data_IF_554385295041
#
_entry.id   IF_554385295041
#
_cell.length_a   1.000
_cell.length_b   1.000
_cell.length_c   1.000
_cell.angle_alpha   90.00
_cell.angle_beta   90.00
_cell.angle_gamma   90.00
#
_symmetry.space_group_name_H-M   'P 1'
#
loop_
_entity.id
_entity.type
_entity.pdbx_description
1 polymer ?
#
# COMPACT_ATOMS: atom_id res chain seq x y z
N UNK A 1 6.65 19.12 2.54
CA UNK A 1 5.19 19.27 3.29
C UNK A 1 4.61 18.07 3.43
N UNK A 2 4.13 17.01 3.06
CA UNK A 2 3.53 15.97 2.90
C UNK A 2 4.14 15.23 4.93
N UNK A 3 5.29 14.98 5.37
CA UNK A 3 5.60 14.53 6.50
C UNK A 3 5.32 15.56 7.21
N UNK A 4 5.04 16.42 7.48
CA UNK A 4 5.27 17.70 8.51
C UNK A 4 3.74 17.67 8.61
N UNK A 5 3.00 17.50 7.40
CA UNK A 5 1.59 18.01 7.39
C UNK A 5 0.69 16.33 8.20
N UNK A 6 1.25 15.74 7.27
CA UNK A 6 0.31 13.96 7.97
C UNK A 6 0.35 13.78 8.83
N UNK A 7 1.92 14.11 9.95
CA UNK A 7 2.51 13.59 11.50
C UNK A 7 1.53 14.69 11.92
N UNK A 8 1.40 16.04 12.03
CA UNK A 8 0.87 17.17 12.63
C UNK A 8 -1.05 16.64 12.40
N UNK A 9 -1.54 16.40 11.40
CA UNK A 9 -2.85 15.56 11.57
C UNK A 9 -3.13 14.01 12.51
N UNK A 10 -1.97 13.18 12.30
CA UNK A 10 -1.54 12.03 13.04
C UNK A 10 -1.64 12.69 14.21
N UNK A 11 -1.67 13.44 14.89
CA UNK A 11 -0.95 13.73 16.29
C UNK A 11 -2.66 14.03 16.82
N UNK A 12 -3.05 15.17 16.09
CA UNK A 12 -4.31 15.79 16.36
C UNK A 12 -5.53 14.85 15.88
N UNK A 13 -5.33 14.40 15.24
CA UNK A 13 -6.59 12.85 15.33
C UNK A 13 -6.01 11.67 17.13
N UNK A 14 -4.93 11.83 17.13
CA UNK A 14 -4.29 10.84 18.41
C UNK A 14 -4.85 11.73 19.96
N UNK A 15 -5.06 13.09 19.70
CA UNK A 15 -6.03 14.11 20.80
C UNK A 15 -4.81 14.66 21.13
N UNK A 16 -4.07 14.76 20.86
CA UNK A 16 -2.85 16.17 21.13
C UNK A 16 -3.89 17.29 20.89
N UNK A 17 -2.81 18.65 21.47
CA UNK A 17 -3.45 19.38 21.50
C UNK A 17 -2.09 20.59 21.46
N UNK A 18 -2.78 21.74 21.02
CA UNK A 18 -1.19 23.18 19.91
C UNK A 18 -1.58 23.40 22.38
N UNK A 19 -0.06 23.44 22.98
CA UNK A 19 -0.15 23.68 24.22
C UNK A 19 1.50 24.83 24.18
N UNK A 20 0.86 25.92 23.80
CA UNK A 20 1.23 27.52 23.57
C UNK A 20 2.99 27.20 22.25
N UNK A 21 3.65 28.20 22.28
CA UNK A 21 3.88 28.83 21.07
C UNK A 21 5.40 27.75 20.78
N UNK A 22 6.10 27.15 22.20
CA UNK A 22 6.94 26.15 22.00
C UNK A 22 6.62 24.72 21.65
N UNK A 23 5.72 24.24 21.56
CA UNK A 23 5.57 23.13 21.21
C UNK A 23 5.94 22.70 19.78
N UNK A 24 5.80 21.18 19.84
CA UNK A 24 6.37 20.70 18.90
C UNK A 24 5.35 20.81 17.82
N UNK A 25 4.10 20.53 17.71
CA UNK A 25 2.81 20.90 17.33
C UNK A 25 2.57 22.53 16.51
N UNK A 26 2.69 22.98 17.87
CA UNK A 26 2.95 24.98 17.42
C UNK A 26 3.97 25.44 15.94
N UNK A 27 4.78 24.66 16.69
CA UNK A 27 6.06 24.80 14.91
C UNK A 27 5.43 24.13 14.12
N UNK A 28 5.18 22.37 13.81
CA UNK A 28 4.54 21.80 12.62
C UNK A 28 3.91 22.96 12.33
N UNK A 29 2.67 23.21 13.02
CA UNK A 29 1.33 24.45 12.08
C UNK A 29 2.33 25.47 11.49
N UNK A 30 2.98 26.31 12.08
CA UNK A 30 4.20 27.33 11.51
C UNK A 30 4.64 26.80 10.48
N UNK A 31 5.45 25.74 10.25
CA UNK A 31 6.14 25.61 9.22
C UNK A 31 5.12 25.16 7.81
N UNK A 32 4.17 24.33 8.31
CA UNK A 32 2.96 24.38 6.80
C UNK A 32 2.43 25.48 6.30
N UNK A 33 2.14 26.19 7.56
CA UNK A 33 1.39 27.77 6.90
C UNK A 33 2.34 28.62 6.24
N UNK A 34 3.56 28.42 6.93
CA UNK A 34 4.57 29.66 5.90
C UNK A 34 5.45 28.61 4.29
N UNK A 35 4.93 27.53 4.23
CA UNK A 35 5.32 26.55 3.26
C UNK A 35 3.94 26.08 2.32
N UNK A 36 3.00 27.37 1.95
CA UNK A 36 2.20 27.31 1.52
C UNK A 36 0.94 26.52 1.73
N UNK A 37 0.90 26.25 3.09
CA UNK A 37 0.03 25.59 3.36
C UNK A 37 -0.80 23.80 3.17
N UNK A 38 -1.29 23.25 3.60
CA UNK A 38 -2.07 22.14 2.94
C UNK A 38 -2.17 22.16 1.80
N UNK A 39 -2.05 23.15 1.20
CA UNK A 39 -3.07 23.16 -0.59
C UNK A 39 -1.29 22.78 -0.99
N UNK A 40 -0.24 22.71 -0.44
CA UNK A 40 0.75 22.48 -1.28
C UNK A 40 1.37 21.17 -1.08
N UNK A 41 0.45 20.32 -0.53
CA UNK A 41 0.37 18.87 0.06
C UNK A 41 0.86 18.17 -1.38
N UNK A 42 1.46 17.10 -1.37
CA UNK A 42 1.48 16.47 -2.58
C UNK A 42 0.06 15.07 -2.81
N UNK A 43 -0.34 14.91 -4.05
CA UNK A 43 -1.20 14.22 -4.54
C UNK A 43 -1.63 13.12 -3.48
N UNK A 44 -0.91 12.58 -2.86
CA UNK A 44 -1.62 11.25 -1.94
C UNK A 44 -1.82 11.73 -0.62
N UNK A 45 -1.06 12.83 -0.36
CA UNK A 45 -1.51 13.87 0.68
C UNK A 45 -3.17 14.91 0.76
N UNK A 46 -3.16 15.17 -0.32
CA UNK A 46 -4.37 15.46 -1.05
C UNK A 46 -5.44 14.74 -0.53
N UNK A 47 -5.23 13.13 -1.35
CA UNK A 47 -6.11 11.61 -1.44
C UNK A 47 -6.31 11.88 0.57
N UNK A 48 -5.64 11.46 0.84
CA UNK A 48 -5.26 11.32 3.00
C UNK A 48 -6.64 12.06 3.52
N UNK A 49 -6.39 13.70 2.99
CA UNK A 49 -7.24 14.53 3.76
C UNK A 49 -8.09 15.09 3.14
N UNK A 50 -8.27 14.09 1.88
CA UNK A 50 -10.04 14.40 1.11
C UNK A 50 -10.53 13.48 1.90
N UNK A 51 -10.03 12.32 2.29
CA UNK A 51 -11.22 11.27 2.71
C UNK A 51 -11.28 11.48 4.47
N UNK A 52 -10.76 12.36 4.87
CA UNK A 52 -11.07 12.31 6.59
C UNK A 52 -11.72 13.57 6.50
N UNK A 53 -11.43 14.47 4.81
CA UNK A 53 -12.65 15.84 5.46
C UNK A 53 -11.99 17.17 5.45
N UNK A 54 -10.62 17.44 5.68
CA UNK A 54 -9.80 18.44 5.50
C UNK A 54 -9.31 19.07 4.39
N UNK A 55 -10.01 18.60 3.20
CA UNK A 55 -9.06 18.72 1.82
C UNK A 55 -10.10 18.64 0.84
N UNK A 56 -10.78 19.61 -0.35
CA UNK A 56 -11.86 19.13 -1.29
C UNK A 56 -11.30 18.42 -1.92
N UNK A 57 -12.03 17.08 -2.76
CA UNK A 57 -11.92 16.58 -4.09
C UNK A 57 -11.70 17.04 -4.85
N UNK A 58 -11.85 18.53 -5.09
CA UNK A 58 -11.96 19.21 -6.59
C UNK A 58 -10.37 19.28 -6.73
N UNK A 59 -9.71 19.91 -5.41
CA UNK A 59 -8.76 20.25 -5.37
C UNK A 59 -7.71 18.81 -5.76
N UNK A 60 -7.76 17.84 -6.01
CA UNK A 60 -7.15 16.88 -6.34
C UNK A 60 -7.14 16.42 -8.07
N UNK A 61 -5.58 15.82 -8.65
CA UNK A 61 -5.98 15.71 -9.72
C UNK A 61 -7.02 14.04 -10.18
N UNK A 62 -7.94 14.30 -11.12
CA UNK A 62 -8.48 13.13 -11.31
C UNK A 62 -8.08 11.67 -11.13
N UNK A 63 -8.91 11.06 -10.63
CA UNK A 63 -8.28 9.47 -10.21
C UNK A 63 -9.72 8.54 -11.01
N UNK A 64 -9.28 7.98 -12.23
CA UNK A 64 -10.49 8.08 -13.05
C UNK A 64 -10.71 6.07 -12.90
N UNK A 65 -11.50 6.05 -12.45
CA UNK A 65 -12.26 4.41 -11.91
C UNK A 65 -12.42 3.92 -13.33
N UNK A 66 -12.66 4.36 -14.28
CA UNK A 66 -13.22 3.89 -15.70
C UNK A 66 -11.65 3.51 -16.25
N UNK A 67 -11.13 3.96 -15.93
CA UNK A 67 -9.62 3.15 -16.32
C UNK A 67 -9.43 1.65 -16.09
N UNK A 68 -9.97 1.26 -14.89
CA UNK A 68 -10.26 -0.18 -15.14
C UNK A 68 -11.20 -0.87 -15.72
N UNK A 69 -11.71 0.07 -16.96
CA UNK A 69 -12.36 -0.82 -17.43
C UNK A 69 -12.14 -0.38 -19.53
N UNK A 70 -10.68 -0.25 -19.69
CA UNK A 70 -10.33 -0.35 -20.62
C UNK A 70 -10.04 -1.50 -21.41
N UNK A 71 -9.40 -1.84 -22.16
CA UNK A 71 -8.87 -2.82 -22.93
C UNK A 71 -7.75 -3.07 -22.30
N UNK A 72 -7.64 -4.69 -21.81
CA UNK A 72 -6.15 -4.86 -21.40
C UNK A 72 -5.07 -5.18 -22.09
N UNK A 73 -5.39 -4.39 -22.93
CA UNK A 73 -3.86 -4.77 -23.87
C UNK A 73 -3.15 -2.82 -24.41
N UNK A 74 -4.37 -2.62 -23.94
CA UNK A 74 -3.53 -1.18 -23.88
C UNK A 74 -2.43 -0.41 -22.55
N UNK A 75 -1.61 -0.02 -23.51
CA UNK A 75 -0.45 0.05 -21.98
C UNK A 75 -0.96 0.98 -21.08
N UNK A 76 -1.82 1.93 -21.02
CA UNK A 76 -2.78 2.74 -20.09
C UNK A 76 -3.17 1.96 -18.68
N UNK A 77 -3.87 0.60 -19.51
CA UNK A 77 -3.96 -0.07 -18.43
C UNK A 77 -3.94 -0.65 -17.18
N UNK A 78 -4.36 -0.19 -15.70
CA UNK A 78 -3.64 -0.42 -14.36
C UNK A 78 -3.26 -2.02 -14.17
N UNK A 79 -3.67 -3.03 -14.94
CA UNK A 79 -3.18 -4.50 -14.78
C UNK A 79 -1.44 -4.01 -14.85
N UNK A 80 -1.65 -3.49 -16.16
CA UNK A 80 0.25 -3.68 -16.43
C UNK A 80 0.97 -2.84 -15.52
N UNK A 81 0.42 -1.96 -14.56
CA UNK A 81 0.95 -0.81 -13.79
C UNK A 81 2.43 -2.29 -12.75
N UNK A 82 2.96 -1.61 -11.99
CA UNK A 82 3.34 -2.28 -10.83
C UNK A 82 2.75 -2.21 -9.72
N UNK A 83 2.68 -3.75 -9.60
CA UNK A 83 1.79 -3.89 -8.26
C UNK A 83 1.46 -3.05 -7.25
N UNK A 84 2.45 -3.01 -6.74
CA UNK A 84 1.84 -1.50 -5.63
C UNK A 84 1.51 -0.14 -6.03
N UNK A 85 1.76 0.34 -7.04
CA UNK A 85 1.00 1.29 -7.99
C UNK A 85 -0.39 0.71 -8.05
N UNK A 86 -0.59 0.05 -9.11
CA UNK A 86 -2.36 -0.22 -9.19
C UNK A 86 -2.92 -0.39 -7.95
N UNK A 87 -2.61 -1.05 -7.08
CA UNK A 87 -3.31 -1.57 -5.84
C UNK A 87 -3.51 -0.24 -4.86
N UNK A 88 -2.60 0.33 -4.73
CA UNK A 88 -3.10 1.80 -4.26
C UNK A 88 -3.69 2.63 -5.06
N UNK A 89 -3.38 2.87 -6.01
CA UNK A 89 -4.37 3.69 -7.26
C UNK A 89 -5.80 2.66 -7.33
N UNK A 90 -5.93 1.67 -6.93
CA UNK A 90 -7.67 1.37 -7.14
C UNK A 90 -8.05 1.53 -6.21
N UNK A 91 -8.05 1.66 -4.88
CA UNK A 91 -8.46 2.13 -3.66
C UNK A 91 -8.57 3.31 -3.64
N UNK A 92 -7.52 4.05 -4.10
CA UNK A 92 -7.67 5.45 -4.21
C UNK A 92 -8.81 5.84 -5.10
N UNK A 93 -8.79 5.34 -5.80
CA UNK A 93 -9.85 5.72 -7.38
C UNK A 93 -11.15 5.16 -6.97
N UNK A 94 -11.86 4.08 -6.57
CA UNK A 94 -12.82 3.95 -5.77
C UNK A 94 -13.68 5.07 -4.28
N UNK A 95 -12.45 5.28 -3.59
CA UNK A 95 -12.80 6.27 -2.86
C UNK A 95 -13.21 7.70 -3.52
N UNK A 96 -12.03 8.32 -4.68
CA UNK A 96 -12.53 9.35 -5.28
C UNK A 96 -13.55 9.28 -6.60
N UNK A 97 -14.12 8.13 -6.91
CA UNK A 97 -14.95 7.82 -7.91
C UNK A 97 -16.59 8.38 -6.98
N UNK A 98 -16.07 7.59 -5.47
CA UNK A 98 -17.56 8.05 -4.73
C UNK A 98 -17.50 9.45 -4.11
N UNK A 99 -16.77 9.86 -4.16
CA UNK A 99 -15.98 11.50 -3.62
C UNK A 99 -16.40 10.64 -1.95
N UNK A 100 -16.01 9.75 -1.49
CA UNK A 100 -16.02 9.59 0.26
C UNK A 100 -15.12 10.48 1.01
N UNK A 101 -15.99 11.45 1.92
CA UNK A 101 -15.61 11.83 2.88
C UNK A 101 -16.16 11.15 4.24
N UNK A 102 -15.32 11.15 5.07
CA UNK A 102 -15.38 10.56 6.39
C UNK A 102 -16.63 11.63 7.56
N UNK A 103 -16.58 11.42 8.69
CA UNK A 103 -17.52 12.21 9.79
C UNK A 103 -16.81 13.55 10.22
N UNK A 104 -17.66 14.68 9.66
CA UNK A 104 -17.14 15.96 10.10
C UNK A 104 -16.91 16.33 11.78
N UNK A 105 -15.88 15.54 12.58
CA UNK A 105 -15.88 15.81 14.08
C UNK A 105 -15.38 17.06 14.34
N UNK A 106 -15.35 17.36 15.54
CA UNK A 106 -14.99 18.98 15.77
C UNK A 106 -13.11 19.31 15.84
N UNK A 107 -12.52 18.01 15.70
CA UNK A 107 -10.96 18.02 15.50
C UNK A 107 -10.77 18.06 13.75
N UNK A 108 -11.81 17.36 12.93
CA UNK A 108 -11.45 17.43 11.41
C UNK A 108 -11.98 19.58 10.91
N UNK A 109 -13.18 19.77 11.69
CA UNK A 109 -13.24 21.25 11.49
C UNK A 109 -12.06 21.92 12.24
N UNK A 110 -11.60 21.52 13.24
CA UNK A 110 -10.02 22.59 13.77
C UNK A 110 -9.32 22.27 13.06
N UNK A 111 -8.57 21.01 12.45
CA UNK A 111 -7.97 20.87 11.12
C UNK A 111 -7.65 21.63 10.04
N UNK A 112 -9.51 22.05 9.57
CA UNK A 112 -9.26 22.79 8.48
C UNK A 112 -8.68 24.73 8.83
N UNK A 113 -9.24 24.70 9.72
CA UNK A 113 -8.32 25.84 10.30
C UNK A 113 -6.86 25.87 10.67
N UNK A 114 -6.63 24.58 11.10
CA UNK A 114 -5.04 25.02 11.48
C UNK A 114 -4.03 24.35 10.23
N UNK A 115 -4.50 24.20 9.45
CA UNK A 115 -3.63 23.36 7.99
C UNK A 115 -4.19 24.23 7.01
N UNK A 116 -4.81 25.32 6.75
CA UNK A 116 -4.58 26.34 5.81
C UNK A 116 -3.93 27.81 5.69
N UNK A 117 -3.78 28.45 5.18
CA UNK A 117 -3.90 30.11 5.42
C UNK A 117 -4.93 30.47 5.62
N UNK A 118 -6.45 30.34 4.60
CA UNK A 118 -7.00 31.09 4.19
C UNK A 118 -8.36 30.52 5.05
N UNK A 119 -9.50 30.58 4.97
CA UNK A 119 -10.26 30.07 5.76
C UNK A 119 -10.99 29.30 4.79
N UNK A 120 -11.51 27.75 5.15
CA UNK A 120 -11.46 26.63 4.07
C UNK A 120 -12.89 26.79 3.33
N UNK A 121 -13.51 27.79 3.23
CA UNK A 121 -14.28 28.22 2.14
C UNK A 121 -14.16 28.71 1.30
N UNK A 122 -12.57 29.75 1.37
CA UNK A 122 -12.06 30.71 0.07
C UNK A 122 -11.02 29.83 -0.38
N UNK A 123 -10.76 28.62 -0.34
CA UNK A 123 -9.53 28.07 -0.93
C UNK A 123 -9.77 27.85 -2.34
N UNK A 124 -8.64 28.58 -3.32
CA UNK A 124 -8.92 27.83 -4.78
C UNK A 124 -8.60 26.69 -4.29
N UNK A 125 -9.50 25.62 -4.81
CA UNK A 125 -9.44 24.52 -4.72
C UNK A 125 -8.75 23.84 -6.36
N UNK A 126 -8.47 24.73 -7.29
CA UNK A 126 -7.98 24.40 -8.90
C UNK A 126 -6.80 24.95 -8.65
N UNK A 127 -6.36 26.17 -8.23
CA UNK A 127 -4.94 26.61 -7.77
C UNK A 127 -4.28 24.75 -6.95
N UNK A 128 -5.06 24.82 -5.91
CA UNK A 128 -4.58 23.67 -4.93
C UNK A 128 -4.46 22.29 -5.87
N UNK A 129 -5.05 22.20 -6.88
CA UNK A 129 -4.88 20.74 -7.78
C UNK A 129 -3.51 20.71 -8.09
N UNK A 130 -2.61 22.11 -8.96
CA UNK A 130 -1.48 22.02 -9.60
C UNK A 130 -0.37 22.19 -8.26
N UNK A 131 -0.63 22.50 -7.38
CA UNK A 131 -0.02 22.90 -6.29
C UNK A 131 1.07 21.94 -5.43
N UNK A 132 2.39 22.07 -5.70
CA UNK A 132 3.31 21.44 -4.76
C UNK A 132 4.32 21.96 -4.14
N UNK A 133 4.55 21.41 -3.19
CA UNK A 133 5.98 22.08 -2.27
C UNK A 133 7.05 21.72 -3.14
N UNK A 134 8.01 22.93 -3.16
CA UNK A 134 9.26 22.38 -4.12
C UNK A 134 10.44 21.58 -3.17
N UNK A 135 9.57 21.59 -1.35
CA UNK A 135 10.40 20.26 -0.60
C UNK A 135 10.14 19.32 -1.51
N UNK A 136 9.09 18.63 -1.89
CA UNK A 136 8.45 17.61 -2.15
C UNK A 136 8.47 17.06 -3.39
N UNK A 137 8.49 17.88 -4.28
CA UNK A 137 8.28 18.07 -5.54
C UNK A 137 10.09 17.22 -6.62
N UNK A 138 9.81 16.13 -6.35
CA UNK A 138 11.01 15.43 -6.58
C UNK A 138 10.93 15.01 -8.33
N UNK A 139 10.21 15.07 -8.94
CA UNK A 139 9.65 14.17 -10.38
C UNK A 139 8.68 15.33 -10.61
N UNK A 140 8.94 16.83 -11.43
CA UNK A 140 8.73 18.02 -12.08
C UNK A 140 7.57 17.23 -13.28
N UNK A 141 6.03 17.94 -12.89
CA UNK A 141 5.49 17.42 -14.14
C UNK A 141 5.91 17.70 -15.42
N UNK A 142 5.84 16.86 -16.48
CA UNK A 142 6.33 17.04 -17.88
C UNK A 142 4.79 18.12 -18.71
N UNK A 143 5.04 18.87 -19.77
CA UNK A 143 3.73 20.10 -19.98
C UNK A 143 2.71 18.67 -21.12
N UNK A 144 3.66 17.71 -21.26
CA UNK A 144 2.55 16.49 -22.02
C UNK A 144 1.84 15.88 -20.49
N UNK A 145 2.08 15.57 -19.15
CA UNK A 145 1.51 15.56 -18.26
C UNK A 145 0.24 16.50 -17.94
N UNK A 146 0.52 18.14 -18.01
CA UNK A 146 -0.16 18.74 -17.55
C UNK A 146 -1.25 18.86 -18.59
N UNK A 147 -1.06 18.73 -19.88
CA UNK A 147 -2.15 18.95 -21.10
C UNK A 147 -2.98 17.62 -20.39
N UNK A 148 -2.61 16.09 -20.35
CA UNK A 148 -2.89 15.14 -19.57
C UNK A 148 -4.15 15.58 -18.44
N UNK A 149 -3.49 15.80 -17.56
CA UNK A 149 -4.69 16.27 -16.36
C UNK A 149 -5.51 17.17 -16.93
N UNK A 150 -5.15 18.52 -17.25
CA UNK A 150 -5.99 19.43 -17.96
C UNK A 150 -7.12 19.33 -18.61
N UNK A 151 -6.75 17.91 -19.65
CA UNK A 151 -8.12 17.32 -20.56
C UNK A 151 -8.83 16.15 -19.78
N UNK A 152 -8.12 15.42 -18.58
CA UNK A 152 -8.98 14.70 -17.76
C UNK A 152 -10.17 15.55 -17.02
N UNK A 153 -9.00 16.73 -16.44
CA UNK A 153 -10.32 17.53 -15.36
C UNK A 153 -11.46 18.43 -16.12
N UNK A 154 -11.08 18.88 -17.07
CA UNK A 154 -12.06 19.63 -17.72
C UNK A 154 -13.00 19.05 -18.39
N UNK A 155 -12.66 18.26 -19.06
CA UNK A 155 -13.28 17.17 -20.29
C UNK A 155 -13.88 16.40 -19.35
N UNK A 156 -12.76 14.82 -19.44
CA UNK A 156 -13.04 13.69 -18.81
C UNK A 156 -13.81 13.53 -17.57
N UNK A 157 -13.35 14.01 -16.55
CA UNK A 157 -14.50 14.12 -14.99
C UNK A 157 -15.94 14.63 -14.93
N UNK A 158 -16.04 15.62 -16.08
CA UNK A 158 -17.26 16.43 -15.68
C UNK A 158 -18.31 15.11 -16.91
N UNK A 159 -17.65 14.94 -17.67
CA UNK A 159 -18.48 13.63 -18.73
C UNK A 159 -19.12 12.70 -17.90
N UNK A 160 -18.06 12.31 -17.46
CA UNK A 160 -17.95 11.02 -16.53
C UNK A 160 -19.05 10.98 -15.15
N UNK A 161 -19.11 12.41 -15.00
CA UNK A 161 -20.57 12.63 -14.16
C UNK A 161 -21.42 12.56 -14.36
N UNK A 162 -21.63 12.74 -15.73
CA UNK A 162 -23.16 13.36 -16.24
C UNK A 162 -24.00 11.75 -16.65
N UNK A 163 -25.08 11.92 -16.51
CA UNK A 163 -25.86 11.20 -17.68
C UNK A 163 -25.83 11.00 -18.89
N UNK A 164 -25.59 9.92 -19.91
CA UNK A 164 -25.68 8.54 -18.81
C UNK A 164 -24.10 7.62 -18.97
N UNK A 165 -22.98 8.96 -19.15
CA UNK A 165 -21.62 8.29 -18.93
C UNK A 165 -21.36 8.18 -17.38
N UNK A 166 -22.01 8.66 -16.16
CA UNK A 166 -21.98 8.17 -15.18
C UNK A 166 -22.56 6.46 -15.11
N UNK A 167 -23.08 5.69 -15.89
CA UNK A 167 -23.30 4.44 -15.46
C UNK A 167 -22.18 3.97 -16.04
N UNK A 168 -21.00 4.24 -16.79
CA UNK A 168 -19.74 3.84 -16.65
C UNK A 168 -18.89 3.57 -15.45
N UNK A 169 -18.93 4.85 -14.35
CA UNK A 169 -18.71 5.04 -13.03
C UNK A 169 -19.12 3.85 -12.02
N UNK A 170 -20.15 3.85 -12.81
CA UNK A 170 -20.74 2.70 -11.47
C UNK A 170 -20.52 1.06 -11.75
N UNK A 171 -20.27 1.33 -13.28
CA UNK A 171 -19.61 -0.46 -13.16
C UNK A 171 -18.17 -0.19 -13.03
N UNK A 172 -17.20 0.91 -12.92
CA UNK A 172 -16.14 0.96 -13.09
C UNK A 172 -15.79 0.93 -11.12
N UNK A 173 -16.79 1.39 -10.52
CA UNK A 173 -16.74 1.25 -8.80
C UNK A 173 -17.20 -0.27 -8.78
N UNK A 174 -18.33 -1.25 -9.08
CA UNK A 174 -18.43 -2.61 -8.79
C UNK A 174 -17.08 -3.34 -8.88
N UNK A 175 -16.46 -2.76 -10.59
CA UNK A 175 -15.27 -4.05 -10.75
C UNK A 175 -14.02 -3.48 -10.20
N UNK A 176 -13.76 -2.35 -9.46
CA UNK A 176 -13.00 -1.83 -8.00
C UNK A 176 -12.59 -2.69 -7.23
N UNK A 177 -14.26 -2.38 -6.30
CA UNK A 177 -14.44 -3.36 -5.25
C UNK A 177 -14.49 -4.92 -5.37
N UNK A 178 -14.44 -5.14 -6.44
CA UNK A 178 -14.27 -6.97 -6.69
C UNK A 178 -12.71 -7.27 -6.20
N UNK A 179 -12.30 -6.41 -7.27
CA UNK A 179 -10.60 -6.57 -7.00
C UNK A 179 -10.30 -6.24 -5.80
N UNK A 180 -10.63 -5.21 -4.76
CA UNK A 180 -10.33 -4.78 -3.70
C UNK A 180 -10.70 -6.18 -2.57
N UNK A 181 -11.79 -7.14 -2.85
CA UNK A 181 -12.39 -7.77 -2.11
C UNK A 181 -11.25 -9.11 -2.41
N UNK A 182 -11.16 -9.20 -4.13
CA UNK A 182 -10.09 -10.38 -4.32
C UNK A 182 -8.70 -10.43 -3.54
N UNK A 183 -8.01 -9.01 -3.82
CA UNK A 183 -6.81 -8.63 -2.79
C UNK A 183 -7.12 -9.14 -1.35
N UNK A 184 -7.99 -8.42 -0.80
CA UNK A 184 -7.95 -9.12 1.29
C UNK A 184 -8.08 -10.44 1.12
N UNK A 185 -9.06 -10.94 0.48
CA UNK A 185 -9.57 -12.48 0.31
C UNK A 185 -8.22 -13.37 0.39
N UNK A 186 -7.01 -13.19 -0.63
CA UNK A 186 -6.25 -13.75 -0.96
C UNK A 186 -4.88 -13.20 -0.69
N UNK A 187 -4.94 -12.35 0.22
CA UNK A 187 -3.57 -11.63 1.21
C UNK A 187 -4.54 -12.22 2.62
N UNK A 188 -5.56 -12.90 3.02
CA UNK A 188 -5.71 -12.72 4.21
C UNK A 188 -6.18 -11.59 5.25
N UNK A 189 -6.56 -10.35 4.19
CA UNK A 189 -6.71 -9.52 5.02
C UNK A 189 -5.49 -8.50 5.27
N UNK A 190 -4.22 -8.74 5.26
CA UNK A 190 -2.81 -8.24 5.22
C UNK A 190 -2.71 -6.92 3.96
N UNK A 191 -3.01 -7.73 3.05
CA UNK A 191 -2.67 -6.80 1.53
C UNK A 191 -0.89 -6.16 1.23
N UNK A 192 -0.90 -5.92 0.22
CA UNK A 192 0.44 -6.20 -0.14
C UNK A 192 0.99 -4.97 0.47
N UNK A 193 0.55 -4.02 1.00
CA UNK A 193 1.14 -3.29 1.91
C UNK A 193 0.47 -1.97 3.04
N UNK A 194 1.06 -1.22 3.88
CA UNK A 194 -0.05 -0.57 4.78
C UNK A 194 -0.59 0.33 4.40
N UNK A 195 0.09 1.25 3.11
CA UNK A 195 -0.82 1.86 2.50
C UNK A 195 -2.31 0.99 2.03
N UNK A 196 -2.21 0.23 0.75
CA UNK A 196 -3.05 -0.57 0.45
C UNK A 196 -4.01 -1.68 1.49
N UNK A 197 -3.52 -1.88 2.71
CA UNK A 197 -4.11 -2.34 3.57
C UNK A 197 -5.13 -1.36 4.30
N UNK A 198 -4.92 0.07 4.11
CA UNK A 198 -5.57 1.22 5.19
C UNK A 198 -6.86 1.80 4.12
N UNK A 199 -6.31 1.70 2.80
CA UNK A 199 -7.40 1.90 2.07
C UNK A 199 -8.14 0.90 1.56
N UNK A 200 -7.66 0.13 1.47
CA UNK A 200 -9.49 -1.38 1.44
C UNK A 200 -9.90 -1.30 2.33
N UNK A 201 -9.31 -1.94 3.59
CA UNK A 201 -10.04 -1.08 4.90
C UNK A 201 -11.46 -0.56 5.43
N UNK A 202 -10.86 1.10 4.18
CA UNK A 202 -11.28 2.17 4.26
C UNK A 202 -12.83 1.75 3.03
N UNK A 203 -12.33 1.46 1.83
CA UNK A 203 -13.26 0.94 0.81
C UNK A 203 -14.54 -0.22 1.91
N UNK A 204 -14.05 -1.10 2.26
CA UNK A 204 -14.57 -1.99 2.97
C UNK A 204 -15.81 -1.80 3.75
N UNK A 205 -14.94 -0.26 4.90
CA UNK A 205 -16.19 -0.29 5.45
C UNK A 205 -16.80 1.01 5.11
N UNK A 206 -16.81 1.31 4.22
CA UNK A 206 -17.70 2.72 3.03
C UNK A 206 -18.75 1.87 2.43
N UNK A 207 -18.04 0.55 1.63
CA UNK A 207 -19.11 -0.29 1.49
C UNK A 207 -20.36 -0.78 2.44
N UNK A 208 -19.49 -0.98 3.63
CA UNK A 208 -21.05 -1.65 4.65
C UNK A 208 -20.20 -1.81 5.96
N UNK A 209 -20.36 -1.32 6.81
CA UNK A 209 -19.13 -0.78 8.01
C UNK A 209 -19.60 -2.29 8.92
N UNK A 210 -20.53 -2.97 8.54
CA UNK A 210 -21.03 -4.22 9.63
C UNK A 210 -20.62 -5.42 8.88
N UNK A 211 -20.13 -5.59 7.61
CA UNK A 211 -19.41 -6.65 6.31
C UNK A 211 -18.09 -7.30 7.40
N UNK A 212 -18.40 -8.86 7.08
CA UNK A 212 -17.36 -9.50 7.45
C UNK A 212 -16.08 -9.65 7.29
N UNK A 213 -15.79 -8.73 5.78
CA UNK A 213 -14.74 -8.22 5.04
C UNK A 213 -14.02 -6.82 5.99
N UNK A 214 -14.94 -6.27 6.31
CA UNK A 214 -14.04 -5.36 7.27
C UNK A 214 -13.79 -5.47 9.05
N UNK A 215 -14.89 -6.64 9.53
CA UNK A 215 -14.32 -7.45 10.53
C UNK A 215 -13.30 -8.22 10.36
N UNK A 216 -12.68 -8.68 9.19
CA UNK A 216 -11.26 -9.30 8.99
C UNK A 216 -10.15 -8.58 8.50
N UNK A 217 -10.53 -7.11 8.37
CA UNK A 217 -9.21 -6.20 7.95
C UNK A 217 -8.57 -6.02 9.75
N UNK A 218 -9.43 -6.07 10.79
CA UNK A 218 -9.60 -5.38 12.11
C UNK A 218 -8.15 -6.26 13.02
N UNK A 219 -8.55 -7.13 13.03
CA UNK A 219 -6.90 -7.65 14.01
C UNK A 219 -5.64 -7.90 13.00
N UNK A 220 -5.81 -7.43 11.64
CA UNK A 220 -4.46 -7.43 10.50
C UNK A 220 -3.95 -6.42 10.47
N UNK A 221 -4.63 -4.98 11.56
CA UNK A 221 -4.27 -3.86 11.55
C UNK A 221 -2.41 -3.90 12.63
N UNK A 222 -2.59 -5.00 13.41
CA UNK A 222 -1.36 -4.82 14.65
C UNK A 222 -0.31 -5.56 13.54
N UNK A 223 -0.57 -6.68 12.31
CA UNK A 223 0.37 -7.03 11.94
C UNK A 223 1.66 -5.79 11.13
N UNK A 224 1.11 -4.52 10.99
CA UNK A 224 1.94 -3.22 10.52
C UNK A 224 2.47 -2.87 11.83
N UNK A 225 2.22 -2.84 13.11
CA UNK A 225 2.64 -2.02 13.99
C UNK A 225 3.30 -2.71 14.35
N UNK A 226 4.70 -2.18 14.83
CA UNK A 226 6.34 -2.20 15.50
C UNK A 226 6.64 -1.23 16.41
N UNK A 227 7.07 -2.15 17.58
CA UNK A 227 7.48 -1.55 18.91
C UNK A 227 8.71 -1.25 18.80
N UNK A 228 9.47 0.12 18.64
CA UNK A 228 10.76 0.03 18.81
C UNK A 228 11.06 1.22 20.05
N UNK A 229 12.81 1.39 19.98
CA UNK A 229 13.13 1.66 21.37
C UNK A 229 12.70 3.66 21.63
N UNK A 230 12.48 3.97 20.29
CA UNK A 230 11.40 5.40 20.32
C UNK A 230 10.16 5.66 20.23
N UNK A 231 9.45 4.35 20.34
CA UNK A 231 7.95 4.13 20.48
C UNK A 231 7.26 3.26 19.18
N UNK A 232 5.81 3.57 18.58
CA UNK A 232 5.20 2.45 18.15
C UNK A 232 5.80 3.05 16.42
N UNK A 233 5.55 2.34 15.91
CA UNK A 233 5.79 2.91 14.23
C UNK A 233 4.82 1.81 13.44
N UNK A 234 4.34 2.32 12.20
CA UNK A 234 3.66 1.64 10.97
C UNK A 234 5.33 0.96 10.11
N UNK A 235 5.31 -0.25 9.78
CA UNK A 235 5.93 -0.98 9.33
C UNK A 235 5.57 -0.90 7.87
N UNK A 236 6.73 -1.16 6.87
CA UNK A 236 6.16 -0.79 5.55
C UNK A 236 5.91 -1.87 4.52
N UNK A 237 5.65 -3.03 5.29
CA UNK A 237 5.45 -4.39 5.32
C UNK A 237 5.09 -5.18 6.32
N UNK A 238 3.90 -6.19 6.34
CA UNK A 238 3.59 -6.93 7.56
C UNK A 238 5.08 -7.67 8.41
N UNK A 239 6.04 -7.50 7.67
CA UNK A 239 7.80 -7.90 8.68
C UNK A 239 8.13 -7.95 7.10
N UNK A 240 9.72 -8.85 7.04
CA UNK A 240 10.29 -8.91 6.72
C UNK A 240 11.23 -10.39 6.45
N UNK A 241 10.04 -11.06 7.40
CA UNK A 241 11.02 -12.34 7.77
C UNK A 241 11.18 -13.51 6.79
N UNK A 242 10.81 -13.47 6.02
CA UNK A 242 11.31 -14.21 4.71
C UNK A 242 12.60 -14.45 4.04
N UNK A 243 12.61 -12.79 3.64
CA UNK A 243 13.55 -12.00 3.49
C UNK A 243 14.93 -12.30 4.46
N UNK A 244 15.00 -11.70 5.52
CA UNK A 244 15.60 -12.38 6.66
C UNK A 244 16.15 -13.42 7.42
N UNK A 245 15.72 -13.88 7.22
CA UNK A 245 15.54 -16.07 7.66
C UNK A 245 16.83 -16.39 6.52
N UNK A 246 16.30 -16.12 4.76
CA UNK A 246 17.04 -16.69 4.03
C UNK A 246 18.55 -16.22 4.28
N UNK A 247 18.60 -14.78 4.37
CA UNK A 247 20.06 -14.08 4.73
C UNK A 247 20.59 -14.81 5.79
N UNK A 248 20.16 -14.52 7.24
CA UNK A 248 20.51 -15.19 8.06
C UNK A 248 21.38 -16.54 7.98
N UNK A 249 20.35 -17.26 7.52
CA UNK A 249 20.62 -18.90 7.26
C UNK A 249 21.97 -19.05 6.24
N UNK A 250 21.89 -18.24 4.76
CA UNK A 250 23.17 -17.85 4.11
C UNK A 250 24.44 -17.58 5.38
N UNK A 251 24.19 -16.32 5.78
CA UNK A 251 25.22 -15.46 6.56
C UNK A 251 25.87 -16.97 7.54
N UNK A 252 25.20 -17.73 8.29
CA UNK A 252 25.69 -18.77 9.13
C UNK A 252 26.37 -19.90 8.05
N UNK A 253 25.75 -19.93 7.09
CA UNK A 253 26.35 -21.19 6.01
C UNK A 253 27.57 -20.42 5.50
N UNK A 254 27.80 -19.77 5.22
CA UNK A 254 28.99 -19.05 4.83
C UNK A 254 30.39 -18.88 6.23
N UNK A 255 29.57 -19.32 7.61
CA UNK A 255 30.66 -19.39 8.54
C UNK A 255 31.11 -20.67 8.82
N UNK A 256 32.10 -21.20 9.65
CA UNK A 256 32.05 -22.29 10.39
C UNK A 256 31.75 -22.53 11.61
N UNK A 257 30.39 -22.02 11.95
CA UNK A 257 29.82 -21.88 12.97
C UNK A 257 28.44 -22.83 12.94
N UNK A 258 28.12 -23.14 12.11
CA UNK A 258 26.59 -23.68 11.73
C UNK A 258 26.49 -25.07 12.92
N UNK A 259 27.55 -25.79 13.36
CA UNK A 259 28.21 -26.64 14.34
C UNK A 259 27.47 -26.34 15.70
N UNK A 260 27.72 -24.70 16.22
CA UNK A 260 27.58 -24.26 17.38
C UNK A 260 26.21 -24.03 17.37
N UNK A 261 25.61 -23.65 16.30
CA UNK A 261 23.75 -23.18 16.13
C UNK A 261 23.15 -23.93 15.80
N UNK A 262 23.25 -25.18 15.38
CA UNK A 262 22.60 -26.08 14.89
C UNK A 262 21.14 -25.85 15.36
N UNK A 263 20.74 -26.21 16.24
CA UNK A 263 18.96 -26.10 16.58
C UNK A 263 18.41 -24.59 16.35
N UNK A 264 19.21 -23.67 16.39
CA UNK A 264 18.94 -22.55 15.86
C UNK A 264 18.77 -22.07 13.97
N UNK A 265 19.59 -23.51 13.96
CA UNK A 265 19.41 -22.78 12.09
C UNK A 265 18.62 -24.22 11.43
N UNK A 266 18.22 -25.19 12.24
CA UNK A 266 17.20 -25.99 12.05
C UNK A 266 15.74 -25.65 12.03
N UNK A 267 15.61 -24.37 13.23
CA UNK A 267 14.51 -23.42 13.45
C UNK A 267 14.14 -22.84 12.20
N UNK A 268 14.93 -22.08 11.84
CA UNK A 268 14.96 -21.05 10.73
C UNK A 268 15.10 -22.18 9.39
N UNK A 269 15.54 -23.09 9.29
CA UNK A 269 15.43 -24.32 8.26
C UNK A 269 13.61 -24.57 8.25
N UNK A 270 12.75 -25.01 8.95
CA UNK A 270 11.94 -25.27 9.33
C UNK A 270 10.77 -24.18 9.32
N UNK A 271 11.28 -22.91 9.11
CA UNK A 271 10.87 -21.70 9.45
C UNK A 271 10.62 -21.73 7.47
N UNK A 272 11.92 -21.52 7.12
CA UNK A 272 11.66 -21.57 5.28
C UNK A 272 10.77 -22.36 4.82
N UNK A 273 11.09 -24.04 4.82
CA UNK A 273 9.70 -24.48 5.08
C UNK A 273 8.55 -24.24 4.93
N UNK A 274 8.22 -24.01 6.02
CA UNK A 274 6.75 -23.46 6.49
C UNK A 274 6.07 -22.37 5.49
N UNK A 275 7.11 -21.81 5.31
CA UNK A 275 7.07 -20.00 4.83
C UNK A 275 6.55 -20.16 3.03
N UNK A 276 6.96 -21.10 2.16
CA UNK A 276 6.72 -21.21 1.23
C UNK A 276 5.12 -21.04 0.67
N UNK A 277 4.82 -20.63 -0.47
CA UNK A 277 3.10 -20.28 -1.22
C UNK A 277 3.06 -22.09 -2.15
N UNK A 278 2.33 -22.76 -1.12
CA UNK A 278 2.09 -24.44 -1.72
C UNK A 278 0.89 -24.21 -2.95
N UNK A 279 0.28 -22.88 -3.29
CA UNK A 279 -1.10 -23.04 -4.59
C UNK A 279 -0.99 -21.54 -4.97
N UNK A 280 -1.21 -21.25 -6.24
CA UNK A 280 -1.73 -19.94 -6.81
C UNK A 280 -2.34 -19.95 -6.08
N UNK A 281 -3.49 -18.41 -5.88
CA UNK A 281 -4.56 -17.70 -5.74
C UNK A 281 -5.45 -18.08 -7.12
N UNK A 282 -6.91 -18.78 -6.32
CA UNK A 282 -7.76 -18.86 -7.31
C UNK A 282 -7.85 -17.57 -8.56
N UNK A 283 -8.02 -18.10 -9.42
CA UNK A 283 -8.07 -17.19 -10.23
C UNK A 283 -7.31 -15.84 -10.73
N UNK A 284 -6.39 -16.52 -10.56
CA UNK A 284 -4.93 -15.03 -9.90
C UNK A 284 -4.87 -14.28 -11.47
N UNK A 285 -5.10 -15.41 -12.55
CA UNK A 285 -4.69 -13.89 -13.87
C UNK A 285 -5.96 -13.12 -14.03
N UNK A 286 -6.91 -13.18 -13.89
CA UNK A 286 -8.01 -12.46 -14.04
C UNK A 286 -8.10 -11.00 -12.98
N UNK A 287 -7.42 -11.23 -12.25
CA UNK A 287 -7.00 -10.08 -10.57
C UNK A 287 -5.40 -9.56 -11.50
N UNK A 288 -4.87 -10.20 -12.33
CA UNK A 288 -3.70 -9.51 -12.65
C UNK A 288 -2.25 -9.55 -11.72
N UNK A 289 -2.60 -10.88 -10.76
CA UNK A 289 -1.86 -11.62 -9.93
C UNK A 289 -0.52 -12.41 -11.22
N UNK A 290 0.39 -12.33 -10.76
CA UNK A 290 1.45 -13.28 -11.28
C UNK A 290 1.48 -14.60 -10.24
N UNK A 291 1.79 -16.16 -10.73
CA UNK A 291 2.04 -16.88 -9.90
C UNK A 291 2.66 -17.17 -9.10
N UNK A 292 2.18 -17.86 -7.95
CA UNK A 292 2.86 -18.12 -6.79
C UNK A 292 3.15 -19.38 -5.95
N UNK A 293 2.59 -20.11 -6.79
CA UNK A 293 2.91 -21.41 -6.14
C UNK A 293 4.68 -21.83 -6.32
N UNK A 294 4.83 -22.05 -5.04
CA UNK A 294 6.49 -22.58 -4.97
C UNK A 294 7.23 -21.06 -4.40
N UNK A 295 6.66 -20.26 -4.51
CA UNK A 295 7.07 -18.88 -4.10
C UNK A 295 7.38 -18.41 -2.31
N UNK A 296 8.39 -17.71 -2.16
CA UNK A 296 8.61 -16.93 -1.26
C UNK A 296 7.95 -15.54 -1.38
N UNK A 297 7.56 -14.77 -0.18
CA UNK A 297 7.13 -13.41 -0.20
C UNK A 297 8.39 -12.68 0.34
N UNK A 298 8.05 -11.22 0.61
CA UNK A 298 8.86 -10.55 1.38
C UNK A 298 8.83 -10.92 2.90
N UNK A 299 7.86 -11.40 3.71
CA UNK A 299 7.23 -11.74 4.74
C UNK A 299 6.52 -13.13 5.33
N UNK A 300 5.52 -13.03 5.69
CA UNK A 300 4.57 -14.59 5.95
C UNK A 300 3.81 -14.95 4.68
N UNK A 301 3.70 -15.89 4.60
CA UNK A 301 2.98 -16.69 3.34
C UNK A 301 1.20 -16.57 3.32
N UNK A 302 0.91 -15.58 4.74
CA UNK A 302 -0.18 -15.16 4.30
C UNK A 302 -0.91 -13.61 3.39
N UNK A 303 0.80 -12.82 3.23
CA UNK A 303 0.59 -11.95 2.42
C UNK A 303 0.47 -12.44 0.97
N UNK A 304 1.15 -13.55 0.37
CA UNK A 304 0.49 -13.98 -0.76
C UNK A 304 1.15 -13.68 -2.26
N UNK A 305 1.76 -12.61 -1.25
CA UNK A 305 2.85 -11.76 -2.95
C UNK A 305 4.10 -12.28 -3.33
N UNK A 306 4.39 -13.58 -4.45
CA UNK A 306 5.16 -13.97 -4.86
C UNK A 306 6.66 -12.35 -5.48
N UNK A 307 7.40 -12.81 -4.91
CA UNK A 307 8.53 -12.03 -4.94
C UNK A 307 9.91 -12.86 -5.54
N UNK A 308 10.50 -12.29 -6.82
CA UNK A 308 11.15 -12.96 -7.32
C UNK A 308 13.08 -13.17 -6.80
N UNK A 309 13.17 -11.92 -5.79
CA UNK A 309 14.62 -12.30 -5.50
C UNK A 309 14.39 -13.28 -3.92
N UNK A 310 13.39 -13.04 -3.50
CA UNK A 310 13.00 -13.61 -1.97
C UNK A 310 12.84 -15.19 -2.15
N UNK A 311 12.44 -15.53 -3.30
CA UNK A 311 12.34 -16.60 -3.36
C UNK A 311 13.64 -17.57 -4.16
N UNK A 312 14.33 -16.97 -4.92
CA UNK A 312 15.65 -16.98 -5.26
C UNK A 312 16.85 -17.51 -3.95
N UNK A 313 16.90 -16.19 -2.56
CA UNK A 313 17.54 -16.24 -1.42
C UNK A 313 17.07 -17.13 -0.90
N UNK A 314 15.57 -17.79 -0.40
CA UNK A 314 15.26 -18.95 -0.12
C UNK A 314 15.47 -20.06 -0.97
N UNK A 315 15.46 -20.34 -1.99
CA UNK A 315 15.73 -21.53 -2.59
C UNK A 315 17.59 -21.75 -2.23
N UNK A 316 18.27 -20.73 -2.99
CA UNK A 316 19.85 -20.37 -2.40
C UNK A 316 19.96 -21.00 -0.83
N UNK A 317 19.36 -20.22 0.24
CA UNK A 317 19.34 -20.68 1.08
C UNK A 317 18.76 -22.76 1.82
N UNK A 318 18.23 -22.80 1.24
CA UNK A 318 17.44 -24.24 1.36
C UNK A 318 18.69 -25.06 0.82
N UNK A 319 18.99 -25.06 -0.34
CA UNK A 319 20.07 -25.33 -1.09
C UNK A 319 21.68 -25.72 -0.45
N UNK A 320 21.76 -24.61 0.39
CA UNK A 320 23.23 -24.68 1.69
C UNK A 320 23.02 -25.61 2.35
N UNK A 321 21.61 -25.42 3.16
CA UNK A 321 21.42 -26.11 4.12
C UNK A 321 21.11 -27.83 3.38
N UNK A 322 20.64 -28.50 2.56
CA UNK A 322 21.15 -29.37 1.90
C UNK A 322 21.95 -30.49 2.14
N UNK A 323 22.99 -29.50 2.18
CA UNK A 323 24.37 -29.65 2.28
C UNK A 323 25.05 -30.39 3.62
N UNK A 324 24.40 -30.13 4.36
CA UNK A 324 24.25 -30.55 5.91
C UNK A 324 24.13 -31.30 6.31
N UNK A 325 24.91 -31.96 7.36
CA UNK A 325 23.81 -33.39 8.18
C UNK A 325 22.50 -33.02 8.57
N UNK A 326 21.42 -33.84 8.12
CA UNK A 326 19.81 -33.85 8.53
C UNK A 326 19.85 -33.59 10.15
N UNK A 327 20.59 -34.39 11.05
CA UNK A 327 20.75 -34.25 12.49
C UNK A 327 21.35 -32.74 12.75
N UNK A 328 21.85 -32.48 12.31
CA UNK A 328 22.34 -31.04 12.88
C UNK A 328 21.40 -29.89 12.29
N UNK A 329 20.70 -29.75 11.21
CA UNK A 329 19.62 -28.93 10.51
C UNK A 329 18.14 -29.13 9.90
N UNK A 330 18.09 -30.55 10.75
CA UNK A 330 16.56 -31.39 9.62
C UNK A 330 16.67 -31.73 7.99
N UNK A 331 15.40 -32.16 8.04
CA UNK A 331 15.49 -32.87 6.87
C UNK A 331 15.17 -31.66 5.64
N UNK A 332 15.70 -32.07 4.63
CA UNK A 332 16.14 -31.25 3.76
C UNK A 332 14.51 -31.16 2.77
N UNK A 333 13.96 -29.91 2.28
CA UNK A 333 12.70 -29.50 1.56
C UNK A 333 12.79 -30.55 0.63
N UNK A 334 11.07 -31.41 0.23
CA UNK A 334 11.05 -32.24 -0.60
C UNK A 334 11.28 -31.62 -2.12
N UNK A 335 12.04 -32.49 -2.93
CA UNK A 335 12.20 -32.13 -4.20
C UNK A 335 11.31 -31.53 -5.17
N UNK A 336 9.97 -32.06 -5.36
CA UNK A 336 9.34 -31.04 -5.97
C UNK A 336 8.86 -29.91 -5.46
N UNK A 337 9.08 -29.44 -4.32
CA UNK A 337 8.57 -28.26 -3.69
C UNK A 337 9.71 -27.08 -4.16
N UNK A 338 11.01 -27.70 -4.38
CA UNK A 338 12.07 -26.64 -5.55
C UNK A 338 11.70 -26.92 -6.64
N UNK A 339 11.61 -27.76 -7.27
CA UNK A 339 10.66 -27.59 -8.63
C UNK A 339 9.82 -26.65 -9.07
N UNK A 340 8.91 -26.73 -7.82
CA UNK A 340 7.70 -25.84 -8.16
C UNK A 340 7.94 -23.89 -8.26
N UNK A 341 9.33 -24.03 -7.10
CA UNK A 341 10.10 -23.07 -7.46
C UNK A 341 10.96 -22.07 -7.79
N UNK A 342 11.22 -23.06 -8.52
CA UNK A 342 12.21 -22.80 -10.01
C UNK A 342 11.27 -22.28 -10.77
N UNK A 343 10.14 -23.01 -10.92
CA UNK A 343 9.11 -22.61 -12.34
C UNK A 343 8.60 -21.82 -12.02
N UNK A 344 8.46 -21.38 -10.56
CA UNK A 344 7.98 -19.52 -10.59
C UNK A 344 8.87 -18.95 -10.72
N UNK A 345 9.98 -18.78 -10.44
CA UNK A 345 11.38 -18.43 -10.78
C UNK A 345 11.19 -18.07 -12.53
N UNK A 346 11.82 -19.22 -13.05
CA UNK A 346 11.25 -19.04 -14.79
C UNK A 346 10.50 -18.35 -15.48
N UNK A 347 8.68 -18.65 -14.54
CA UNK A 347 8.19 -17.23 -14.96
C UNK A 347 7.92 -15.96 -15.13
N UNK A 348 8.73 -15.41 -14.58
CA UNK A 348 9.10 -13.96 -14.24
C UNK A 348 9.66 -13.62 -15.56
N UNK A 349 10.40 -14.53 -16.53
CA UNK A 349 11.12 -14.14 -17.30
C UNK A 349 10.40 -14.12 -19.02
N UNK A 350 9.32 -14.50 -18.98
CA UNK A 350 8.78 -14.92 -20.13
C UNK A 350 6.95 -13.82 -20.51
#
# INVERSE_FOLDING_TARGET
MFGTCMNYVSLMLLGEKLNGDLDALAKGRSWIISHGSATAIPQWGKIWLSIIGVYDWSGNNPIIPELWLVPDFLPIHPGRFWCYTRLVYMSMAYLYGIKFVGPLTPTILALREDLHSVPYTNIDWDKARDSCAKEDLHYPRSQAQNLIFGCLNKFVEPILNCWPANKLRERALSNLMKHIHYEDETTKYVGICPITKALNMICCWVENPNSDAFKQHLPRFYDYLWLAEDGMKAQVYDGCHSWEIAFIIQAYCSTNLIGKFGPTIKKAHEFMKNSQVLSNHPNYERYYRHRSKGSWTLSSVDNGWSVSDCTAEAVKALLLLSKISPDLVGDPIKQERLYDAIDCILSFMV
#
